data_IF_909984586576
#
_entry.id   IF_909984586576
#
_cell.length_a   1.000
_cell.length_b   1.000
_cell.length_c   1.000
_cell.angle_alpha   90.00
_cell.angle_beta   90.00
_cell.angle_gamma   90.00
#
_symmetry.space_group_name_H-M   'P 1'
#
loop_
_entity.id
_entity.type
_entity.pdbx_description
1 polymer ?
#
# COMPACT_ATOMS: atom_id res chain seq x y z
N UNK A 1 18.15 14.24 -6.30
CA UNK A 1 18.71 13.27 -5.74
C UNK A 1 17.84 13.07 -3.92
N UNK A 2 17.57 12.06 -3.67
CA UNK A 2 16.47 11.83 -2.80
C UNK A 2 17.87 12.34 -1.26
N UNK A 3 16.89 13.15 -0.89
CA UNK A 3 17.36 13.91 0.57
C UNK A 3 17.30 12.70 1.46
N UNK A 4 18.45 12.28 2.58
CA UNK A 4 18.07 11.13 3.31
C UNK A 4 18.45 12.05 4.72
N UNK A 5 18.46 11.44 6.00
CA UNK A 5 18.89 11.83 6.89
C UNK A 5 20.08 11.66 7.31
N UNK A 6 21.27 12.06 7.88
CA UNK A 6 22.32 12.01 7.58
C UNK A 6 23.08 11.01 8.68
N UNK A 7 22.30 10.91 10.12
CA UNK A 7 22.34 9.89 11.12
C UNK A 7 21.59 8.66 10.50
N UNK A 8 21.01 8.32 10.06
CA UNK A 8 20.12 6.96 9.83
C UNK A 8 19.56 6.66 8.43
N UNK A 9 20.11 7.57 7.30
CA UNK A 9 19.55 7.11 6.36
C UNK A 9 18.30 7.28 5.46
N UNK A 10 16.79 7.57 6.59
CA UNK A 10 15.96 7.35 5.87
C UNK A 10 15.86 8.20 5.19
N UNK A 11 14.99 8.23 3.99
CA UNK A 11 14.49 9.21 3.19
C UNK A 11 13.73 10.39 3.99
N UNK A 12 14.05 11.60 4.00
CA UNK A 12 13.67 12.97 4.77
C UNK A 12 11.90 12.99 4.63
N UNK A 13 11.81 12.73 3.09
CA UNK A 13 10.21 12.76 2.88
C UNK A 13 9.25 11.53 3.69
N UNK A 14 9.68 10.51 3.93
CA UNK A 14 9.21 9.66 5.16
C UNK A 14 9.49 10.25 6.40
N UNK A 15 10.84 10.22 7.05
CA UNK A 15 10.71 11.12 7.97
C UNK A 15 9.77 12.46 8.79
N UNK A 16 9.35 13.53 7.24
CA UNK A 16 8.54 14.36 7.42
C UNK A 16 7.39 14.02 7.52
N UNK A 17 7.07 13.18 6.55
CA UNK A 17 5.58 12.55 5.54
C UNK A 17 4.99 11.95 6.62
N UNK A 18 5.47 11.24 7.25
CA UNK A 18 4.99 10.13 8.44
C UNK A 18 4.80 10.22 10.08
N UNK A 19 4.01 10.28 10.19
CA UNK A 19 3.87 9.92 11.59
C UNK A 19 3.59 8.43 12.47
N UNK A 20 4.70 8.23 13.03
CA UNK A 20 4.23 6.91 14.22
C UNK A 20 3.61 7.02 15.22
N UNK A 21 1.86 6.93 15.90
CA UNK A 21 1.65 6.84 16.73
C UNK A 21 2.12 6.10 17.91
N UNK A 22 1.70 6.56 19.03
CA UNK A 22 1.71 6.01 20.53
C UNK A 22 0.72 4.73 20.54
N UNK A 23 0.27 4.71 19.51
CA UNK A 23 -1.49 3.97 19.18
C UNK A 23 -1.57 2.63 18.31
N UNK A 24 0.08 3.05 18.12
CA UNK A 24 0.47 1.76 16.71
C UNK A 24 -0.19 1.94 15.27
N UNK A 25 -0.44 2.79 15.16
CA UNK A 25 -0.38 3.58 13.99
C UNK A 25 0.08 4.51 13.25
N UNK A 26 0.41 4.03 11.37
CA UNK A 26 0.90 5.41 10.85
C UNK A 26 0.55 6.14 10.07
N UNK A 27 0.47 7.28 9.96
CA UNK A 27 -0.33 8.73 9.38
C UNK A 27 0.33 9.29 8.40
N UNK A 28 -0.55 10.52 7.40
CA UNK A 28 -0.18 11.07 6.83
C UNK A 28 0.30 12.23 7.65
N UNK A 29 1.49 12.74 7.62
CA UNK A 29 1.46 14.11 8.89
C UNK A 29 0.91 15.55 8.36
N UNK A 30 0.49 15.58 7.03
CA UNK A 30 -0.62 16.96 6.95
C UNK A 30 -2.16 16.03 6.36
N UNK A 31 -2.14 14.99 6.68
CA UNK A 31 -3.54 14.56 6.68
C UNK A 31 -3.69 13.16 8.10
N UNK A 32 -4.16 13.43 9.11
CA UNK A 32 -3.58 12.49 10.45
C UNK A 32 -4.96 11.34 10.06
N UNK A 33 -6.10 11.59 9.49
CA UNK A 33 -7.10 10.96 8.95
C UNK A 33 -6.60 9.47 8.50
N UNK A 34 -5.27 9.71 7.58
CA UNK A 34 -5.11 9.21 6.30
C UNK A 34 -3.76 7.92 7.00
N UNK A 35 -4.20 6.50 6.99
CA UNK A 35 -3.50 5.92 7.99
C UNK A 35 -2.90 4.92 6.56
N UNK A 36 -1.26 4.79 7.06
CA UNK A 36 -0.59 4.21 5.71
C UNK A 36 -0.06 3.14 6.91
N UNK A 37 0.48 1.82 6.03
CA UNK A 37 1.44 0.75 7.09
C UNK A 37 2.31 0.92 6.08
N UNK A 38 3.60 -0.25 6.85
CA UNK A 38 4.65 -0.18 6.86
C UNK A 38 4.88 -2.00 6.41
N UNK A 39 4.76 -2.32 5.34
CA UNK A 39 4.36 -3.96 5.78
C UNK A 39 5.20 -4.60 4.61
N UNK A 40 5.30 -5.78 4.31
CA UNK A 40 5.77 -6.85 3.49
C UNK A 40 5.11 -6.64 2.51
N UNK A 41 5.78 -6.36 0.97
CA UNK A 41 4.83 -5.76 -0.35
C UNK A 41 4.42 -7.30 -0.77
N UNK A 42 5.25 -8.50 -1.05
CA UNK A 42 4.67 -9.81 -1.08
C UNK A 42 3.71 -9.89 -1.08
N UNK A 43 3.20 -10.02 0.06
CA UNK A 43 1.75 -10.41 0.74
C UNK A 43 1.02 -9.88 -0.09
N UNK A 44 0.85 -8.61 -0.43
CA UNK A 44 -0.25 -8.04 -1.79
C UNK A 44 -0.56 -8.93 -2.83
N UNK A 45 -0.03 -9.19 -3.49
CA UNK A 45 0.12 -9.90 -5.26
C UNK A 45 -0.71 -11.30 -4.59
N UNK A 46 0.13 -12.10 -3.70
CA UNK A 46 -0.30 -13.21 -3.46
C UNK A 46 -1.53 -13.56 -2.29
N UNK A 47 -1.97 -12.18 -2.13
CA UNK A 47 -2.98 -12.38 -1.20
C UNK A 47 -4.39 -12.59 -2.40
N UNK A 48 -4.20 -11.75 -3.26
CA UNK A 48 -5.03 -11.59 -4.21
C UNK A 48 -5.20 -12.77 -5.29
N UNK A 49 -4.17 -13.42 -5.34
CA UNK A 49 -4.27 -14.40 -6.10
C UNK A 49 -4.65 -15.72 -5.61
N UNK A 50 -4.60 -16.01 -4.48
CA UNK A 50 -5.14 -16.99 -3.57
C UNK A 50 -5.86 -16.68 -3.24
N UNK A 51 -6.45 -15.46 -3.17
CA UNK A 51 -8.60 -15.09 -3.05
C UNK A 51 -8.70 -15.25 -4.45
N UNK A 52 -8.24 -15.25 -5.50
CA UNK A 52 -8.29 -15.18 -6.55
C UNK A 52 -9.07 -16.80 -7.48
N UNK A 53 -7.66 -17.42 -6.81
CA UNK A 53 -7.72 -18.85 -7.25
C UNK A 53 -9.19 -19.64 -6.35
N UNK A 54 -9.08 -18.86 -5.04
CA UNK A 54 -10.39 -19.79 -4.30
C UNK A 54 -11.51 -19.86 -4.96
N UNK A 55 -11.94 -18.60 -5.19
CA UNK A 55 -13.07 -17.92 -5.56
C UNK A 55 -13.66 -18.44 -7.49
N UNK A 56 -12.21 -18.62 -7.90
CA UNK A 56 -12.20 -18.77 -9.53
C UNK A 56 -12.45 -17.89 -10.89
N UNK A 57 -12.70 -16.55 -9.98
CA UNK A 57 -12.48 -15.21 -10.81
C UNK A 57 -11.34 -14.45 -10.12
N UNK A 58 -10.97 -13.25 -11.71
CA UNK A 58 -9.30 -12.83 -11.64
C UNK A 58 -9.85 -11.45 -10.87
N UNK A 59 -9.21 -11.37 -10.01
CA UNK A 59 -9.46 -10.16 -8.94
C UNK A 59 -8.61 -8.79 -9.23
N UNK A 60 -7.96 -8.73 -10.15
CA UNK A 60 -6.77 -7.68 -10.62
C UNK A 60 -7.42 -6.33 -11.27
N UNK A 61 -8.85 -6.30 -11.55
CA UNK A 61 -9.25 -5.66 -12.34
C UNK A 61 -10.03 -4.30 -10.87
N UNK A 62 -10.58 -4.92 -10.44
CA UNK A 62 -10.94 -4.50 -8.50
C UNK A 62 -10.03 -3.68 -7.97
N UNK A 63 -8.44 -4.73 -7.56
CA UNK A 63 -7.13 -3.90 -6.94
C UNK A 63 -6.80 -3.21 -7.74
N UNK A 64 -6.75 -2.82 -8.83
CA UNK A 64 -6.02 -1.75 -10.02
C UNK A 64 -7.47 -0.33 -9.71
N UNK A 65 -8.55 -0.43 -9.72
CA UNK A 65 -9.77 0.37 -9.74
C UNK A 65 -9.80 0.65 -8.23
N UNK A 66 -9.20 0.18 -7.39
CA UNK A 66 -9.68 0.61 -6.07
C UNK A 66 -8.36 1.60 -5.81
N UNK A 67 -7.26 1.16 -5.89
CA UNK A 67 -6.02 1.94 -5.80
C UNK A 67 -5.69 3.13 -6.27
N UNK A 68 -6.13 3.02 -7.80
CA UNK A 68 -6.33 4.19 -8.70
C UNK A 68 -7.06 5.18 -7.98
N UNK A 69 -8.27 4.99 -7.36
CA UNK A 69 -9.49 5.76 -6.22
C UNK A 69 -8.19 6.56 -5.25
N UNK A 70 -7.48 5.50 -4.54
CA UNK A 70 -7.08 6.04 -3.22
C UNK A 70 -5.99 6.98 -4.02
N UNK A 71 -5.16 6.84 -4.73
CA UNK A 71 -3.83 7.37 -5.22
C UNK A 71 -4.36 8.61 -6.08
N UNK A 72 -5.21 8.71 -6.78
CA UNK A 72 -6.34 10.25 -7.12
C UNK A 72 -6.56 10.91 -6.54
N UNK A 73 -7.08 10.57 -4.88
CA UNK A 73 -7.05 11.39 -3.41
C UNK A 73 -5.96 11.80 -3.02
N UNK A 74 -5.07 11.09 -3.33
CA UNK A 74 -3.67 11.13 -2.51
C UNK A 74 -2.89 12.45 -3.10
N UNK A 75 -2.92 12.19 -4.20
CA UNK A 75 -2.39 12.99 -5.49
C UNK A 75 -3.20 14.43 -5.16
N UNK A 76 -4.66 14.30 -5.50
CA UNK A 76 -5.34 15.99 -5.20
C UNK A 76 -4.73 16.42 -4.01
N UNK A 77 -4.58 15.81 -3.11
CA UNK A 77 -4.02 16.62 -1.46
C UNK A 77 -3.01 16.81 -2.04
N UNK A 78 -2.04 16.23 -2.03
CA UNK A 78 -0.28 16.24 -1.94
C UNK A 78 -0.35 17.88 -3.22
N UNK A 79 -1.13 18.02 -4.69
CA UNK A 79 -1.00 19.21 -4.87
C UNK A 79 -2.71 19.93 -5.12
N UNK A 80 -2.44 21.56 -4.60
CA UNK A 80 -3.46 22.63 -4.83
C UNK A 80 -4.31 22.75 -5.86
N UNK A 81 -5.08 23.10 -6.23
CA UNK A 81 -6.32 22.97 -7.03
C UNK A 81 -5.76 23.87 -7.92
N UNK A 82 -5.13 24.81 -7.69
CA UNK A 82 -4.46 26.08 -8.18
C UNK A 82 -3.71 25.39 -9.39
N UNK A 83 -2.61 24.57 -8.88
CA UNK A 83 -1.63 23.66 -10.03
C UNK A 83 -1.75 22.55 -10.42
N UNK A 84 -3.33 22.31 -9.68
CA UNK A 84 -4.31 21.22 -10.84
C UNK A 84 -4.59 22.09 -12.02
N UNK A 85 -5.66 22.59 -12.20
CA UNK A 85 -5.78 23.56 -12.80
C UNK A 85 -4.99 23.90 -14.10
N UNK A 86 -4.07 24.98 -13.87
CA UNK A 86 -2.92 25.30 -14.45
C UNK A 86 -2.22 24.08 -15.51
N UNK A 87 -2.12 22.78 -14.91
CA UNK A 87 -2.01 21.68 -15.55
C UNK A 87 -2.96 21.04 -15.97
N UNK A 88 -4.21 21.59 -16.26
CA UNK A 88 -5.09 20.43 -16.65
C UNK A 88 -5.16 20.53 -18.57
N UNK A 89 -5.01 19.11 -18.82
CA UNK A 89 -4.24 19.18 -20.42
C UNK A 89 -5.67 19.22 -21.30
N UNK A 90 -6.59 19.05 -20.69
CA UNK A 90 -8.06 19.69 -21.36
C UNK A 90 -8.34 21.05 -22.12
N UNK A 91 -7.09 21.67 -21.33
CA UNK A 91 -7.48 23.12 -21.78
C UNK A 91 -6.37 23.41 -23.13
N UNK A 92 -5.75 22.21 -23.97
CA UNK A 92 -5.08 22.15 -24.74
C UNK A 92 -6.16 22.62 -26.14
N UNK A 93 -7.16 22.04 -26.01
CA UNK A 93 -8.26 21.46 -26.51
C UNK A 93 -9.14 22.56 -26.71
N UNK A 94 -8.63 23.99 -27.14
CA UNK A 94 -9.24 25.30 -26.20
C UNK A 94 -10.84 25.36 -26.26
N UNK A 95 -11.42 25.99 -25.19
CA UNK A 95 -13.02 25.94 -24.63
C UNK A 95 -13.58 26.64 -26.48
N UNK A 96 -12.74 28.04 -26.10
CA UNK A 96 -12.90 29.18 -27.37
C UNK A 96 -12.18 28.73 -29.02
N UNK A 97 -11.92 27.94 -29.19
CA UNK A 97 -10.92 27.35 -30.54
C UNK A 97 -9.45 28.64 -30.67
N UNK A 98 -9.39 28.88 -29.65
CA UNK A 98 -8.14 29.64 -29.42
C UNK A 98 -6.74 28.94 -29.88
N UNK A 99 -6.10 29.02 -30.31
CA UNK A 99 -4.56 28.15 -31.06
C UNK A 99 -3.84 27.98 -29.92
N UNK A 100 -3.22 27.06 -28.93
CA UNK A 100 -2.39 27.37 -28.23
C UNK A 100 -1.08 27.63 -28.69
N UNK A 101 -0.02 28.65 -28.12
CA UNK A 101 1.01 29.10 -28.31
C UNK A 101 1.50 27.65 -28.15
N UNK A 102 2.91 27.43 -29.43
CA UNK A 102 3.80 26.78 -29.02
C UNK A 102 4.58 26.88 -27.79
N UNK A 103 5.02 28.10 -27.48
CA UNK A 103 5.76 28.05 -26.05
C UNK A 103 4.72 28.28 -24.88
N UNK A 104 3.72 27.81 -24.97
CA UNK A 104 2.60 27.63 -23.52
C UNK A 104 2.89 26.16 -23.67
N UNK A 105 2.76 25.36 -24.89
CA UNK A 105 2.49 24.22 -24.94
C UNK A 105 3.70 23.17 -24.29
N UNK A 106 4.64 24.08 -24.81
CA UNK A 106 6.27 23.42 -24.32
C UNK A 106 6.06 23.19 -22.64
N UNK A 107 5.58 24.54 -22.17
CA UNK A 107 6.03 25.01 -20.60
C UNK A 107 5.05 23.91 -20.28
N UNK A 108 3.56 23.91 -20.22
CA UNK A 108 3.34 23.07 -20.06
C UNK A 108 3.36 21.29 -19.91
N UNK A 109 3.85 21.00 -20.67
CA UNK A 109 4.97 19.90 -20.95
C UNK A 109 5.72 20.00 -19.84
N UNK A 110 6.84 20.89 -20.01
CA UNK A 110 7.95 20.94 -18.99
C UNK A 110 7.09 20.59 -17.41
N UNK A 111 6.27 21.59 -16.63
CA UNK A 111 5.59 21.40 -15.34
C UNK A 111 4.69 19.95 -15.47
N UNK A 112 3.96 19.27 -16.60
CA UNK A 112 3.58 17.63 -15.96
C UNK A 112 4.54 16.64 -15.90
N UNK A 113 5.80 17.03 -16.83
CA UNK A 113 7.03 16.13 -16.56
C UNK A 113 7.43 16.18 -15.12
N UNK A 114 7.68 17.34 -14.75
CA UNK A 114 8.49 17.79 -13.65
C UNK A 114 8.04 17.07 -12.27
N UNK A 115 5.92 17.31 -12.60
CA UNK A 115 5.11 16.32 -11.41
C UNK A 115 5.28 15.22 -11.61
N UNK A 116 5.19 14.20 -12.88
CA UNK A 116 4.94 13.16 -13.10
C UNK A 116 6.56 12.33 -12.15
N UNK A 117 7.44 13.02 -12.50
CA UNK A 117 9.01 12.98 -11.63
C UNK A 117 8.74 12.91 -10.21
N UNK A 118 8.15 14.12 -9.75
CA UNK A 118 7.72 13.85 -8.50
C UNK A 118 7.17 12.81 -7.95
N UNK A 119 5.90 12.22 -8.97
CA UNK A 119 5.41 10.95 -8.21
C UNK A 119 5.97 10.25 -8.50
N UNK A 120 7.12 9.47 -9.50
CA UNK A 120 8.23 8.64 -10.05
C UNK A 120 9.13 8.85 -8.38
N UNK A 121 9.25 9.78 -7.89
CA UNK A 121 10.48 9.93 -7.17
C UNK A 121 9.49 9.48 -5.21
N UNK A 122 8.31 9.85 -5.40
CA UNK A 122 7.75 9.53 -4.17
C UNK A 122 7.33 7.62 -4.65
N UNK A 123 6.85 7.44 -5.14
CA UNK A 123 7.12 5.68 -5.83
C UNK A 123 8.24 4.78 -5.29
N UNK A 124 9.25 5.52 -5.41
CA UNK A 124 10.59 5.27 -5.07
C UNK A 124 10.75 5.19 -3.19
N UNK A 125 10.46 6.83 -2.59
CA UNK A 125 10.79 7.16 -1.24
C UNK A 125 9.61 5.70 -0.41
N UNK A 126 8.50 5.42 -1.11
CA UNK A 126 7.51 4.39 -0.57
C UNK A 126 7.79 2.54 -1.17
N UNK A 127 9.06 2.36 -1.58
CA UNK A 127 9.15 1.27 -1.84
C UNK A 127 9.05 0.47 -2.60
N UNK A 128 8.45 1.26 -3.69
CA UNK A 128 7.68 0.36 -4.53
C UNK A 128 8.14 0.00 -5.82
N UNK A 129 9.44 -0.14 -5.82
CA UNK A 129 10.18 -0.15 -6.49
C UNK A 129 10.93 1.02 -8.05
N UNK A 130 11.97 0.36 -8.43
CA UNK A 130 12.60 1.60 -9.32
C UNK A 130 11.83 2.33 -10.68
N UNK A 131 10.84 2.96 -10.41
CA UNK A 131 9.83 3.65 -10.94
C UNK A 131 10.68 4.70 -12.07
N UNK A 132 10.94 4.64 -13.36
CA UNK A 132 11.42 5.53 -14.52
C UNK A 132 10.54 6.05 -15.36
N UNK A 133 10.49 7.14 -16.01
CA UNK A 133 9.66 7.44 -17.37
C UNK A 133 10.52 6.12 -19.00
N UNK A 134 9.70 6.26 -19.40
CA UNK A 134 10.03 5.47 -20.82
C UNK A 134 10.64 6.36 -21.69
N UNK A 135 11.03 5.58 -22.63
CA UNK A 135 12.05 5.77 -23.85
C UNK A 135 11.01 6.98 -24.42
N UNK A 136 9.36 6.98 -24.20
CA UNK A 136 8.76 8.18 -24.48
C UNK A 136 9.22 9.61 -24.16
N UNK A 137 9.54 9.32 -23.51
CA UNK A 137 9.42 10.86 -22.33
C UNK A 137 10.96 12.12 -23.15
N UNK A 138 11.97 11.33 -23.69
CA UNK A 138 12.60 11.95 -24.51
C UNK A 138 12.46 12.12 -26.12
N UNK A 139 11.77 11.05 -26.64
CA UNK A 139 11.17 11.28 -27.70
C UNK A 139 10.14 12.44 -28.34
N UNK A 140 9.42 13.49 -27.78
CA UNK A 140 8.73 14.00 -27.52
C UNK A 140 7.28 13.99 -27.69
N UNK A 141 6.98 12.23 -27.19
CA UNK A 141 5.58 11.47 -27.14
C UNK A 141 4.41 12.90 -26.65
N UNK A 142 3.71 13.09 -27.16
CA UNK A 142 2.53 13.67 -26.34
C UNK A 142 2.29 13.53 -25.17
N UNK A 143 2.25 12.15 -25.34
CA UNK A 143 2.14 11.89 -23.60
C UNK A 143 2.42 10.93 -23.08
N UNK A 144 3.64 11.43 -23.34
CA UNK A 144 5.27 10.42 -22.51
C UNK A 144 5.10 10.66 -20.79
N UNK A 145 4.12 10.87 -19.86
CA UNK A 145 3.95 10.43 -18.45
C UNK A 145 2.77 9.49 -18.46
N UNK A 146 2.18 8.88 -19.63
CA UNK A 146 1.25 7.60 -19.62
C UNK A 146 2.45 6.70 -19.27
N UNK A 147 3.22 6.16 -20.46
CA UNK A 147 4.28 5.24 -20.50
C UNK A 147 5.30 4.94 -19.63
N UNK A 148 5.34 4.26 -18.35
CA UNK A 148 6.34 3.94 -17.46
C UNK A 148 7.32 2.72 -17.88
N UNK A 149 8.67 2.81 -16.82
CA UNK A 149 9.39 1.48 -16.74
C UNK A 149 9.31 1.20 -15.45
N UNK A 150 8.99 -0.09 -14.31
CA UNK A 150 9.15 -0.28 -13.55
C UNK A 150 10.05 -1.63 -12.84
N UNK A 151 10.99 -1.30 -12.62
CA UNK A 151 11.36 -2.84 -12.15
C UNK A 151 11.06 -3.06 -10.82
N UNK A 152 11.24 -4.42 -10.26
CA UNK A 152 11.03 -5.19 -8.90
C UNK A 152 10.03 -4.34 -8.87
N UNK A 153 8.60 -4.36 -8.68
CA UNK A 153 7.42 -3.44 -8.23
C UNK A 153 7.01 -4.49 -6.90
N UNK A 154 6.97 -3.30 -5.94
CA UNK A 154 5.83 -4.02 -5.19
C UNK A 154 4.76 -4.74 -4.81
N UNK A 155 3.98 -4.43 -5.74
CA UNK A 155 3.09 -5.34 -6.43
C UNK A 155 2.21 -4.72 -7.29
N UNK A 156 2.26 -5.54 -8.79
CA UNK A 156 2.37 -5.26 -10.24
C UNK A 156 0.71 -4.74 -10.05
N UNK A 157 -0.46 -4.65 -9.19
CA UNK A 157 -1.94 -4.77 -9.66
C UNK A 157 -1.69 -3.13 -9.08
N UNK A 158 -0.87 -3.11 -7.86
CA UNK A 158 -0.84 -1.37 -6.80
C UNK A 158 -0.28 -0.43 -7.98
N UNK A 159 0.82 -0.88 -8.21
CA UNK A 159 1.86 -0.21 -9.06
C UNK A 159 0.97 0.59 -10.52
N UNK A 160 -0.18 -0.11 -11.30
CA UNK A 160 -0.92 -0.14 -12.42
C UNK A 160 -2.03 0.62 -11.78
N UNK A 161 -2.58 0.27 -10.90
CA UNK A 161 -3.57 1.36 -10.18
C UNK A 161 -2.87 3.39 -10.15
N UNK A 162 -1.75 2.89 -9.13
CA UNK A 162 -0.51 4.18 -9.34
C UNK A 162 -0.75 5.36 -9.93
N UNK A 163 -0.22 4.53 -11.44
CA UNK A 163 -0.06 4.70 -12.62
C UNK A 163 -1.81 5.34 -13.13
N UNK A 164 -2.74 5.06 -13.32
CA UNK A 164 -4.05 5.06 -13.31
C UNK A 164 -4.43 5.92 -12.38
N UNK A 165 -4.45 6.53 -11.35
CA UNK A 165 -4.92 7.77 -10.73
C UNK A 165 -4.32 8.63 -10.64
N UNK A 166 -2.82 8.61 -10.81
CA UNK A 166 -2.29 10.01 -10.98
C UNK A 166 -1.76 10.63 -12.31
N UNK A 167 -2.21 9.67 -13.61
CA UNK A 167 -3.07 10.32 -14.74
C UNK A 167 -3.90 11.43 -14.94
N UNK A 168 -4.90 10.42 -14.30
CA UNK A 168 -6.47 10.26 -13.72
C UNK A 168 -6.19 12.40 -13.48
N UNK A 169 -5.64 12.75 -12.77
CA UNK A 169 -5.61 13.82 -11.47
C UNK A 169 -5.09 14.88 -12.79
N UNK A 170 -4.03 14.71 -13.44
CA UNK A 170 -3.81 15.41 -14.75
C UNK A 170 -4.55 15.45 -16.21
N UNK A 171 -5.52 14.46 -16.20
CA UNK A 171 -5.84 15.00 -17.48
C UNK A 171 -7.37 15.09 -17.28
N UNK A 172 -8.02 14.67 -16.17
CA UNK A 172 -9.64 14.93 -15.85
C UNK A 172 -10.20 14.21 -16.91
N UNK A 173 -9.71 12.76 -17.04
CA UNK A 173 -10.28 11.58 -17.46
C UNK A 173 -10.07 9.97 -16.99
N UNK A 174 -10.78 9.40 -17.53
CA UNK A 174 -11.01 8.23 -16.94
C UNK A 174 -9.99 7.26 -17.60
N UNK A 175 -9.25 6.71 -16.92
CA UNK A 175 -8.02 5.82 -17.38
C UNK A 175 -8.36 4.37 -17.07
N UNK A 176 -7.33 3.77 -18.39
CA UNK A 176 -7.05 1.97 -18.49
C UNK A 176 -5.42 2.25 -18.46
N UNK A 177 -5.06 0.92 -17.83
CA UNK A 177 -4.41 0.21 -18.05
C UNK A 177 -3.70 -1.05 -18.50
N UNK A 178 -2.66 -1.13 -19.44
CA UNK A 178 -1.87 -2.25 -19.54
C UNK A 178 -0.36 -2.38 -19.02
N UNK A 179 -0.07 -3.23 -19.03
CA UNK A 179 1.37 -3.88 -18.28
C UNK A 179 1.83 -5.33 -19.41
N UNK A 180 3.02 -4.66 -18.99
CA UNK A 180 3.81 -5.66 -20.44
C UNK A 180 5.14 -5.99 -19.30
N UNK A 181 5.21 -7.43 -19.32
CA UNK A 181 6.69 -7.80 -18.61
C UNK A 181 7.62 -7.70 -19.57
N UNK A 182 8.53 -6.99 -19.46
CA UNK A 182 9.56 -6.66 -20.92
C UNK A 182 11.14 -7.23 -20.40
N UNK A 183 11.29 -7.62 -19.12
CA UNK A 183 12.62 -8.55 -18.44
C UNK A 183 11.77 -9.20 -17.30
N UNK A 184 12.59 -9.75 -17.13
CA UNK A 184 12.51 -10.65 -15.33
C UNK A 184 12.06 -9.85 -14.34
N UNK A 185 11.01 -9.27 -13.76
CA UNK A 185 10.78 -8.21 -12.55
C UNK A 185 10.61 -7.43 -13.17
N UNK A 186 10.46 -6.82 -14.07
CA UNK A 186 10.52 -5.51 -15.01
C UNK A 186 9.17 -5.43 -16.09
N UNK A 187 8.27 -4.46 -16.28
CA UNK A 187 7.04 -4.36 -16.73
C UNK A 187 7.37 -2.64 -17.26
N UNK A 188 6.78 -2.25 -18.54
CA UNK A 188 6.19 -1.37 -18.92
C UNK A 188 4.75 -1.01 -18.52
N UNK A 189 4.58 -0.23 -18.38
CA UNK A 189 3.01 -0.05 -17.70
C UNK A 189 2.87 1.27 -18.88
N UNK A 190 1.35 1.38 -19.43
CA UNK A 190 0.85 2.14 -20.26
C UNK A 190 -0.64 2.75 -19.70
N UNK A 191 -0.69 3.86 -19.85
CA UNK A 191 -1.95 4.05 -18.87
C UNK A 191 -2.72 4.86 -20.35
N UNK A 192 -4.05 4.59 -20.78
CA UNK A 192 -4.46 5.32 -21.88
C UNK A 192 -6.08 5.22 -21.63
N UNK A 193 -6.94 6.89 -22.54
CA UNK A 193 -7.76 6.87 -21.78
C UNK A 193 -9.09 5.68 -21.94
N UNK A 194 -9.65 5.91 -21.00
CA UNK A 194 -10.98 4.56 -21.09
C UNK A 194 -11.75 4.40 -19.71
N UNK A 195 -13.19 4.15 -20.40
CA UNK A 195 -13.88 4.32 -19.56
C UNK A 195 -13.99 3.46 -17.89
N UNK A 196 -14.36 3.22 -17.03
CA UNK A 196 -13.96 2.58 -15.62
C UNK A 196 -15.61 1.81 -15.89
N UNK A 197 -15.74 0.80 -15.28
CA UNK A 197 -16.66 -0.29 -15.35
C UNK A 197 -17.52 0.42 -14.42
N UNK A 198 -19.21 0.25 -15.40
CA UNK A 198 -19.97 1.22 -14.50
C UNK A 198 -20.37 0.64 -13.14
N UNK A 199 -20.55 -0.74 -13.13
CA UNK A 199 -20.80 -1.60 -11.82
C UNK A 199 -19.98 -1.17 -11.01
N UNK A 200 -18.61 -0.36 -10.91
CA UNK A 200 -17.93 -0.24 -9.64
C UNK A 200 -18.34 0.91 -9.20
N UNK A 201 -18.82 2.00 -10.04
CA UNK A 201 -19.18 3.74 -9.39
C UNK A 201 -19.70 3.67 -7.61
N UNK A 202 -20.19 2.55 -7.64
CA UNK A 202 -20.80 2.88 -5.93
C UNK A 202 -20.28 2.08 -5.24
N UNK A 203 -19.25 1.10 -5.43
CA UNK A 203 -18.15 0.00 -4.99
C UNK A 203 -16.88 0.34 -4.60
N UNK A 204 -16.69 -0.18 -3.72
CA UNK A 204 -14.93 0.28 -3.37
C UNK A 204 -14.99 1.41 -2.35
N UNK A 205 -15.93 1.68 -1.31
CA UNK A 205 -16.22 2.48 -0.72
C UNK A 205 -14.62 2.69 0.80
N UNK A 206 -14.41 3.58 0.98
CA UNK A 206 -13.09 4.20 1.64
C UNK A 206 -13.88 3.99 3.06
N UNK A 207 -13.34 3.51 3.98
CA UNK A 207 -12.91 2.78 5.16
C UNK A 207 -12.63 4.16 6.26
N UNK A 208 -12.94 5.06 6.81
CA UNK A 208 -12.38 6.21 8.08
C UNK A 208 -12.26 5.07 9.10
N UNK A 209 -11.26 5.61 9.61
CA UNK A 209 -10.70 5.36 11.12
C UNK A 209 -10.91 5.89 12.04
N UNK A 210 -11.69 5.68 12.88
CA UNK A 210 -10.84 7.08 14.26
C UNK A 210 -10.23 6.01 15.05
N UNK A 211 -9.25 6.89 15.46
CA UNK A 211 -7.97 6.35 16.23
C UNK A 211 -8.17 6.05 17.96
N UNK A 212 -8.36 5.24 18.47
CA UNK A 212 -8.10 4.84 20.16
C UNK A 212 -6.84 6.23 20.31
N UNK A 213 -6.56 6.59 21.61
CA UNK A 213 -5.16 6.80 22.14
C UNK A 213 -4.29 5.46 22.57
N UNK A 214 -3.35 5.35 22.74
CA UNK A 214 -2.32 4.42 23.12
C UNK A 214 -1.29 4.58 23.65
N UNK A 215 0.05 3.50 24.17
CA UNK A 215 0.81 3.59 24.96
C UNK A 215 2.05 3.27 24.30
N UNK A 216 2.52 3.22 23.34
CA UNK A 216 3.51 2.80 22.65
C UNK A 216 4.72 3.81 22.70
N UNK A 217 5.69 3.45 23.04
CA UNK A 217 7.04 4.23 22.94
C UNK A 217 7.93 3.68 21.87
N UNK A 218 8.83 4.85 21.27
CA UNK A 218 9.22 4.47 20.27
C UNK A 218 10.96 4.69 20.52
N UNK A 219 11.91 4.04 20.59
CA UNK A 219 13.21 4.75 20.49
C UNK A 219 13.44 5.74 19.24
N UNK A 220 13.47 7.01 19.18
CA UNK A 220 13.38 7.71 18.12
C UNK A 220 15.35 7.80 17.53
N UNK A 221 15.20 8.25 16.20
CA UNK A 221 16.74 8.89 15.53
C UNK A 221 16.87 10.34 16.14
N UNK A 222 17.73 10.83 16.68
CA UNK A 222 17.71 11.87 17.33
C UNK A 222 17.73 13.33 16.40
N UNK A 223 17.99 12.76 15.24
CA UNK A 223 18.14 14.16 14.29
C UNK A 223 16.49 13.82 13.24
N UNK A 224 15.88 12.76 12.99
CA UNK A 224 15.04 12.94 12.08
C UNK A 224 13.53 12.64 12.60
N UNK A 225 13.95 12.18 14.23
CA UNK A 225 12.63 11.44 14.88
C UNK A 225 11.73 9.70 14.24
N UNK A 226 12.42 9.20 13.45
CA UNK A 226 11.97 7.87 12.63
C UNK A 226 12.26 7.21 14.08
N UNK A 227 11.24 6.35 14.17
CA UNK A 227 11.73 5.12 15.27
C UNK A 227 13.11 4.59 14.67
N UNK A 228 13.57 3.82 15.39
CA UNK A 228 14.89 3.40 15.25
C UNK A 228 15.03 1.97 14.27
N UNK A 229 13.71 0.98 14.83
CA UNK A 229 13.31 -0.09 14.35
C UNK A 229 12.86 0.04 12.33
N UNK A 230 12.94 1.34 12.19
CA UNK A 230 11.77 1.75 10.59
C UNK A 230 13.63 2.45 10.00
N UNK A 231 14.52 3.11 11.07
CA UNK A 231 15.95 3.35 10.87
C UNK A 231 16.60 2.43 9.94
N UNK A 232 16.82 1.22 10.66
CA UNK A 232 17.72 0.18 11.16
C UNK A 232 16.95 -0.98 9.59
N UNK A 233 16.15 -0.12 8.43
CA UNK A 233 15.87 -0.56 7.54
C UNK A 233 16.71 -0.48 6.15
N UNK A 234 16.87 -1.49 5.22
CA UNK A 234 18.04 -1.16 4.04
C UNK A 234 17.19 -0.45 3.21
N UNK A 235 17.48 0.88 3.31
CA UNK A 235 16.98 1.76 2.16
C UNK A 235 17.66 2.25 1.16
N UNK A 236 16.94 1.18 -0.38
CA UNK A 236 17.74 1.05 -1.53
C UNK A 236 16.42 2.46 -2.75
N UNK A 237 17.31 3.48 -2.09
CA UNK A 237 16.85 4.52 -3.13
C UNK A 237 16.67 4.29 -4.37
N UNK A 238 17.97 3.89 -4.58
CA UNK A 238 18.16 3.79 -5.92
C UNK A 238 17.49 3.06 -6.83
N UNK A 239 16.92 1.85 -6.27
CA UNK A 239 16.20 0.59 -7.05
C UNK A 239 14.68 1.17 -6.22
N UNK A 240 14.45 2.18 -5.32
CA UNK A 240 12.70 1.89 -4.90
C UNK A 240 12.84 0.68 -3.99
N UNK A 241 13.90 0.67 -3.42
CA UNK A 241 13.44 -0.53 -2.41
C UNK A 241 13.69 -0.97 -1.00
N UNK A 242 13.34 -1.45 -0.04
CA UNK A 242 13.58 -1.48 1.05
C UNK A 242 13.68 -3.18 1.60
N UNK A 243 14.50 -3.03 2.44
CA UNK A 243 14.38 -4.32 3.10
C UNK A 243 14.55 -4.78 4.39
N UNK A 244 13.98 -5.57 5.43
CA UNK A 244 13.49 -6.03 6.54
C UNK A 244 15.21 -6.86 6.65
N UNK A 245 16.34 -6.09 7.46
CA UNK A 245 17.48 -7.03 7.49
C UNK A 245 17.67 -7.94 8.06
N UNK A 246 16.48 -8.79 9.44
CA UNK A 246 16.00 -9.57 9.99
C UNK A 246 15.67 -10.22 8.51
N UNK A 247 14.72 -10.37 8.73
CA UNK A 247 13.68 -11.38 7.37
C UNK A 247 13.81 -11.06 5.70
N UNK A 248 14.98 -10.62 5.64
CA UNK A 248 15.66 -10.23 4.02
C UNK A 248 14.05 -9.98 3.42
N UNK A 249 13.23 -9.96 4.09
CA UNK A 249 11.66 -9.40 3.51
C UNK A 249 11.57 -8.07 2.83
N UNK A 250 11.11 -7.41 1.23
CA UNK A 250 10.62 -6.36 0.91
C UNK A 250 9.74 -6.10 1.68
N UNK A 251 10.27 -4.81 2.14
CA UNK A 251 8.82 -3.64 2.71
C UNK A 251 8.39 -2.72 1.27
N UNK A 252 6.64 -2.25 1.96
CA UNK A 252 6.70 -0.93 0.99
C UNK A 252 5.98 0.28 2.50
N UNK A 253 5.58 0.99 2.31
CA UNK A 253 4.63 1.83 2.67
C UNK A 253 3.61 2.59 1.81
N UNK A 254 2.16 2.03 2.16
CA UNK A 254 1.19 2.45 1.21
C UNK A 254 -0.11 2.74 2.23
N UNK A 255 -1.42 2.93 1.48
CA UNK A 255 -2.51 3.09 2.43
C UNK A 255 -3.14 1.97 2.29
N UNK A 256 -3.70 1.50 3.34
CA UNK A 256 -4.40 -0.27 3.83
C UNK A 256 -5.97 0.68 3.22
N UNK A 257 -6.50 1.78 2.50
CA UNK A 257 -7.90 1.83 2.56
C UNK A 257 -8.20 1.49 0.97
N UNK A 258 -7.23 1.14 0.17
CA UNK A 258 -7.68 0.32 -1.01
C UNK A 258 -7.66 -0.93 -0.84
N UNK A 259 -6.44 -1.74 -0.20
CA UNK A 259 -7.04 -2.77 0.61
C UNK A 259 -8.19 -3.50 0.89
N UNK A 260 -8.49 -2.90 1.77
CA UNK A 260 -9.98 -3.00 2.51
C UNK A 260 -10.93 -2.98 1.79
N UNK A 261 -10.62 -1.57 1.09
CA UNK A 261 -12.39 -1.81 -0.11
C UNK A 261 -12.36 -2.73 -0.95
N UNK A 262 -11.03 -3.39 -1.28
CA UNK A 262 -11.89 -4.40 -2.06
C UNK A 262 -11.93 -5.33 -1.25
N UNK A 263 -11.46 -6.18 -0.13
CA UNK A 263 -12.40 -7.41 0.80
C UNK A 263 -13.27 -6.93 1.02
N UNK A 264 -13.91 -5.42 1.88
CA UNK A 264 -15.55 -5.83 1.61
C UNK A 264 -16.38 -5.80 1.17
N UNK A 265 -16.07 -4.67 -0.55
CA UNK A 265 -16.72 -4.82 -1.58
C UNK A 265 -17.40 -6.68 -2.31
N UNK A 266 -15.92 -7.67 -1.93
CA UNK A 266 -16.05 -8.91 -2.20
C UNK A 266 -16.93 -9.54 -1.28
N UNK A 267 -16.77 -9.38 -0.16
CA UNK A 267 -17.57 -9.96 0.99
C UNK A 267 -19.33 -9.38 0.87
N UNK A 268 -19.56 -8.12 0.16
CA UNK A 268 -20.60 -7.99 -0.01
C UNK A 268 -21.40 -8.05 -1.21
N UNK A 269 -20.35 -8.75 -2.22
CA UNK A 269 -20.72 -9.26 -3.43
C UNK A 269 -21.08 -10.94 -3.56
N UNK A 270 -20.19 -11.69 -2.58
CA UNK A 270 -20.11 -12.80 -2.51
C UNK A 270 -20.81 -14.16 -1.23
N UNK A 271 -20.81 -12.74 -0.35
CA UNK A 271 -21.26 -12.95 0.98
C UNK A 271 -20.20 -13.83 2.04
N UNK A 272 -20.65 -14.36 3.22
CA UNK A 272 -19.98 -14.72 4.45
C UNK A 272 -18.94 -15.90 3.99
N UNK A 273 -18.49 -16.19 3.02
CA UNK A 273 -17.41 -17.28 2.41
C UNK A 273 -16.12 -16.55 1.95
N UNK A 274 -16.26 -14.92 2.03
CA UNK A 274 -15.03 -14.20 1.61
C UNK A 274 -14.13 -13.85 2.93
N UNK A 275 -14.30 -13.62 3.82
CA UNK A 275 -13.83 -13.60 5.12
C UNK A 275 -13.10 -14.83 5.38
N UNK A 276 -13.78 -16.33 5.33
CA UNK A 276 -12.69 -17.49 5.81
C UNK A 276 -11.96 -17.32 4.46
N UNK A 277 -11.83 -17.31 2.85
CA UNK A 277 -11.12 -17.09 2.08
C UNK A 277 -9.92 -16.31 2.04
N UNK A 278 -9.90 -15.19 2.60
CA UNK A 278 -9.26 -14.24 2.93
C UNK A 278 -8.37 -14.56 3.95
N UNK A 279 -8.35 -15.58 5.24
CA UNK A 279 -8.23 -15.86 6.02
C UNK A 279 -7.26 -16.88 5.49
N UNK A 280 -7.95 -18.08 5.14
CA UNK A 280 -7.04 -19.16 4.56
C UNK A 280 -6.14 -18.67 3.17
N UNK A 281 -6.05 -18.06 2.43
CA UNK A 281 -5.19 -17.22 1.55
C UNK A 281 -3.82 -16.94 2.07
N UNK A 282 -4.52 -15.82 2.87
CA UNK A 282 -3.03 -15.52 4.24
C UNK A 282 -2.48 -16.28 4.74
N UNK A 283 -2.88 -17.36 5.21
CA UNK A 283 -2.50 -18.55 6.54
C UNK A 283 -1.59 -19.33 5.71
N UNK A 284 -2.40 -19.99 4.56
CA UNK A 284 -1.92 -20.79 3.71
C UNK A 284 -0.04 -20.04 2.99
N UNK A 285 -0.09 -18.91 2.46
CA UNK A 285 0.83 -18.41 2.21
C UNK A 285 2.24 -18.36 3.01
N UNK A 286 1.88 -17.49 4.32
CA UNK A 286 2.67 -17.56 5.24
C UNK A 286 3.58 -18.72 5.60
N UNK A 287 2.64 -20.05 5.87
CA UNK A 287 2.71 -20.88 5.96
C UNK A 287 3.96 -21.54 4.78
N UNK A 288 3.79 -21.51 3.84
CA UNK A 288 4.82 -21.84 2.87
C UNK A 288 5.86 -20.96 2.64
N UNK A 289 5.79 -19.62 2.69
CA UNK A 289 6.91 -18.70 2.81
C UNK A 289 7.59 -18.18 3.87
N UNK A 290 7.50 -18.77 5.19
CA UNK A 290 7.96 -18.73 6.48
C UNK A 290 8.34 -19.73 7.12
N UNK A 291 10.08 -19.80 7.31
CA UNK A 291 9.96 -21.08 8.10
C UNK A 291 9.93 -21.24 9.65
N UNK A 292 9.41 -22.28 10.19
CA UNK A 292 9.25 -21.89 11.65
C UNK A 292 9.96 -21.48 12.68
N UNK A 293 11.71 -21.52 11.69
CA UNK A 293 12.30 -21.01 12.85
C UNK A 293 12.27 -19.39 13.62
N UNK A 294 11.97 -18.94 12.43
CA UNK A 294 11.63 -17.34 12.56
C UNK A 294 10.25 -16.86 13.65
N UNK A 295 9.88 -18.31 14.29
CA UNK A 295 8.82 -17.55 15.01
C UNK A 295 9.30 -17.67 16.72
N UNK A 296 9.85 -17.64 17.03
CA UNK A 296 10.80 -17.87 18.28
C UNK A 296 10.35 -16.36 19.34
N UNK A 297 9.45 -15.77 18.83
CA UNK A 297 9.91 -14.38 19.42
C UNK A 297 8.73 -14.18 20.76
N UNK A 298 9.26 -13.16 21.71
CA UNK A 298 8.11 -12.82 22.78
C UNK A 298 7.23 -12.01 22.20
N UNK A 299 6.33 -12.18 23.51
CA UNK A 299 5.39 -11.42 23.08
C UNK A 299 5.02 -9.73 22.37
N UNK A 300 5.88 -9.15 23.88
CA UNK A 300 6.44 -7.50 23.26
C UNK A 300 6.63 -7.54 22.08
N UNK A 301 7.83 -8.62 21.46
CA UNK A 301 8.16 -8.34 20.28
C UNK A 301 7.40 -8.61 18.98
N UNK A 302 6.40 -9.36 19.16
CA UNK A 302 5.17 -8.80 18.67
C UNK A 302 4.35 -8.01 18.44
N UNK A 303 3.82 -7.20 20.20
CA UNK A 303 3.37 -6.31 20.14
C UNK A 303 4.34 -4.58 19.36
N UNK A 304 5.70 -4.75 19.33
CA UNK A 304 6.09 -3.41 18.57
C UNK A 304 6.55 -3.92 17.26
N UNK A 305 5.98 -5.17 17.11
CA UNK A 305 6.10 -5.67 15.12
C UNK A 305 4.78 -5.11 14.57
N UNK A 306 3.70 -5.12 15.60
CA UNK A 306 2.15 -4.49 14.92
C UNK A 306 2.33 -3.12 14.64
N UNK A 307 3.01 -2.45 16.00
CA UNK A 307 2.79 -1.48 16.21
C UNK A 307 4.08 -0.29 15.15
N UNK A 308 4.74 -1.00 15.01
CA UNK A 308 6.22 0.12 14.00
C UNK A 308 5.41 -0.37 12.23
N UNK A 309 4.56 -1.27 11.82
CA UNK A 309 4.12 -1.81 10.65
C UNK A 309 2.88 -0.47 10.57
N UNK A 310 2.54 -0.08 11.75
CA UNK A 310 0.98 0.47 11.45
C UNK A 310 -0.39 0.01 12.02
N UNK A 311 -0.07 -1.20 12.09
CA UNK A 311 -1.26 -2.21 11.95
C UNK A 311 -2.21 -2.13 13.55
N UNK A 312 -1.58 -1.70 14.52
CA UNK A 312 -2.58 -1.49 15.68
C UNK A 312 -1.81 -1.78 16.77
N UNK A 313 -2.13 -1.19 17.65
CA UNK A 313 -1.89 -1.46 19.28
C UNK A 313 -2.02 -2.87 20.13
N UNK A 314 -1.51 -3.86 20.03
CA UNK A 314 -1.93 -4.97 20.87
C UNK A 314 -1.88 -4.54 22.28
N UNK A 315 -3.02 -4.49 22.87
CA UNK A 315 -3.19 -4.31 24.64
C UNK A 315 -3.43 -5.68 25.31
N UNK A 316 -4.08 -7.20 25.05
CA UNK A 316 -4.24 -8.25 25.49
C UNK A 316 -3.64 -9.51 24.47
N UNK A 317 -2.79 -10.23 25.25
CA UNK A 317 -1.68 -11.22 24.62
C UNK A 317 -1.69 -12.23 25.74
N UNK A 318 -2.52 -13.23 25.76
CA UNK A 318 -2.77 -14.77 26.55
C UNK A 318 -2.69 -15.69 26.18
N UNK A 319 -2.15 -16.95 26.09
CA UNK A 319 -1.86 -17.90 25.89
C UNK A 319 -1.04 -18.57 26.66
N UNK A 320 -1.84 -20.01 26.13
CA UNK A 320 -0.77 -21.04 26.55
C UNK A 320 -0.54 -22.75 25.78
N UNK A 321 -0.19 -23.87 26.11
CA UNK A 321 -0.29 -24.68 25.16
C UNK A 321 -1.28 -24.77 23.88
N UNK A 322 -2.25 -24.95 23.87
CA UNK A 322 -3.57 -24.96 23.75
C UNK A 322 -4.37 -23.81 23.45
N UNK A 323 -4.22 -22.12 23.33
CA UNK A 323 -4.96 -21.53 22.98
C UNK A 323 -4.06 -19.81 23.16
N UNK A 324 -4.38 -19.28 21.63
CA UNK A 324 -3.74 -17.73 21.91
C UNK A 324 -5.08 -16.70 21.56
N UNK A 325 -5.16 -15.74 22.80
CA UNK A 325 -6.11 -14.91 22.86
C UNK A 325 -5.45 -13.45 22.30
N UNK A 326 -5.71 -12.56 21.02
CA UNK A 326 -4.93 -11.01 21.26
C UNK A 326 -6.09 -10.25 21.46
N UNK A 327 -5.93 -9.11 21.73
CA UNK A 327 -6.64 -7.88 21.45
C UNK A 327 -6.09 -6.81 20.95
N UNK A 328 -6.09 -6.16 19.52
CA UNK A 328 -5.15 -5.22 19.21
C UNK A 328 -6.77 -3.97 18.43
N UNK A 329 -6.29 -3.16 19.00
CA UNK A 329 -7.00 -1.77 19.27
C UNK A 329 -6.25 -1.11 18.14
N UNK A 330 -6.99 -0.27 17.30
CA UNK A 330 -6.57 0.09 16.10
C UNK A 330 -6.31 -0.41 15.20
N UNK A 331 -6.71 -2.00 14.80
CA UNK A 331 -6.76 -2.34 13.83
C UNK A 331 -6.46 -2.09 12.17
N UNK A 332 -5.59 -2.15 11.30
CA UNK A 332 -6.26 -2.55 9.74
C UNK A 332 -5.92 -3.37 9.28
N UNK A 333 -6.71 -4.12 8.68
CA UNK A 333 -6.29 -5.37 7.38
C UNK A 333 -7.25 -6.62 7.85
N UNK A 334 -8.18 -6.32 9.10
CA UNK A 334 -8.06 -7.57 10.14
C UNK A 334 -8.16 -8.88 9.66
N UNK A 335 -8.88 -9.01 8.27
CA UNK A 335 -8.55 -10.66 7.73
C UNK A 335 -7.12 -11.32 7.71
N UNK A 336 -6.40 -10.60 6.97
CA UNK A 336 -4.92 -10.85 6.50
C UNK A 336 -4.71 -10.69 8.19
N UNK A 337 -5.05 -9.92 9.43
CA UNK A 337 -4.18 -10.25 10.48
C UNK A 337 -4.79 -11.32 11.14
N UNK A 338 -5.97 -11.69 11.19
CA UNK A 338 -6.73 -13.02 11.78
C UNK A 338 -5.50 -13.89 10.64
N UNK A 339 -5.93 -14.12 9.70
CA UNK A 339 -4.53 -15.54 8.96
C UNK A 339 -3.56 -15.79 9.16
N UNK A 340 -2.82 -14.22 9.91
CA UNK A 340 -1.49 -13.85 10.39
C UNK A 340 -1.49 -14.79 11.35
N UNK A 341 -2.15 -14.39 12.39
CA UNK A 341 -1.94 -14.95 13.87
C UNK A 341 -2.41 -16.31 13.91
N UNK A 342 -3.09 -16.90 12.82
CA UNK A 342 -3.51 -18.05 12.96
C UNK A 342 -2.55 -19.38 12.02
N UNK A 343 -1.72 -18.85 11.19
CA UNK A 343 -0.85 -19.03 10.60
C UNK A 343 0.38 -19.48 11.68
N UNK A 344 1.04 -18.22 12.49
CA UNK A 344 1.93 -18.10 13.43
C UNK A 344 1.99 -19.49 14.32
N UNK A 345 0.64 -19.20 15.14
CA UNK A 345 -0.05 -20.17 15.93
C UNK A 345 0.56 -21.56 15.10
N UNK A 346 -0.28 -21.74 14.39
CA UNK A 346 -0.10 -23.01 13.64
C UNK A 346 1.62 -23.85 13.30
N UNK A 347 2.19 -22.49 13.35
CA UNK A 347 3.95 -22.89 13.25
C UNK A 347 4.76 -22.81 14.34
N UNK A 348 4.37 -22.44 15.56
CA UNK A 348 4.33 -22.14 16.69
C UNK A 348 4.27 -23.54 17.37
N UNK A 349 3.19 -23.99 17.38
CA UNK A 349 2.98 -25.30 18.25
C UNK A 349 3.11 -26.94 17.31
N UNK A 350 3.57 -26.51 15.98
CA UNK A 350 3.79 -27.57 15.10
C UNK A 350 2.54 -28.08 14.68
N UNK A 351 1.25 -27.77 14.21
CA UNK A 351 -0.07 -28.30 14.12
C UNK A 351 0.08 -28.23 12.43
N UNK A 352 -1.02 -28.57 12.09
CA UNK A 352 -1.57 -28.28 10.63
C UNK A 352 -2.33 -27.77 10.33
N UNK A 353 -3.81 -27.77 11.95
CA UNK A 353 -4.63 -27.25 11.79
C UNK A 353 -4.77 -26.22 13.20
N UNK A 354 -5.69 -25.28 13.03
CA UNK A 354 -6.29 -24.79 14.35
C UNK A 354 -7.34 -24.01 14.01
N UNK A 355 -7.99 -23.82 15.04
CA UNK A 355 -9.55 -23.31 14.83
C UNK A 355 -9.37 -21.74 15.28
N UNK A 356 -9.78 -20.67 14.65
CA UNK A 356 -9.96 -19.35 14.57
C UNK A 356 -10.83 -18.83 15.07
N UNK A 357 -11.77 -18.18 16.29
CA UNK A 357 -12.84 -17.43 16.37
C UNK A 357 -11.81 -15.70 16.26
N UNK A 358 -12.99 -14.70 15.81
CA UNK A 358 -12.65 -13.54 15.70
C UNK A 358 -14.04 -12.65 16.21
N UNK A 359 -13.73 -11.55 16.39
CA UNK A 359 -14.76 -10.11 16.37
C UNK A 359 -13.80 -8.95 16.24
N UNK A 360 -14.72 -8.33 15.05
CA UNK A 360 -14.56 -6.98 14.43
C UNK A 360 -14.77 -5.95 14.92
N UNK A 361 -14.64 -5.25 15.61
CA UNK A 361 -15.25 -4.29 16.38
C UNK A 361 -15.35 -2.54 15.81
N UNK A 362 -16.83 -2.31 15.27
CA UNK A 362 -16.95 -0.87 14.74
C UNK A 362 -16.02 0.22 15.23
N UNK A 363 -15.42 0.56 16.83
CA UNK A 363 -14.66 1.16 17.00
C UNK A 363 -13.27 0.80 16.37
N UNK A 364 -12.91 -0.33 15.91
CA UNK A 364 -11.84 -0.53 15.64
C UNK A 364 -10.96 -1.96 16.17
N UNK A 365 -11.43 -1.95 17.64
CA UNK A 365 -11.22 -3.29 17.86
C UNK A 365 -10.86 -4.69 17.47
N UNK A 366 -9.39 -5.88 16.96
CA UNK A 366 -9.81 -7.02 16.54
C UNK A 366 -9.50 -7.69 17.95
N UNK A 367 -10.86 -8.76 18.08
CA UNK A 367 -10.26 -9.89 18.96
C UNK A 367 -10.27 -10.93 18.43
N UNK A 368 -9.07 -11.86 18.26
CA UNK A 368 -8.50 -12.74 17.96
C UNK A 368 -8.55 -14.03 18.42
N UNK A 369 -8.91 -15.14 18.94
CA UNK A 369 -8.84 -16.60 19.64
C UNK A 369 -8.66 -17.54 18.90
N UNK A 370 -7.09 -17.90 18.50
CA UNK A 370 -7.05 -19.45 17.99
C UNK A 370 -6.29 -20.72 19.24
N UNK A 371 -7.26 -21.21 18.53
CA UNK A 371 -6.68 -23.28 19.49
C UNK A 371 -6.53 -24.14 18.86
N UNK A 372 -5.82 -24.77 19.17
CA UNK A 372 -4.89 -26.07 18.76
C UNK A 372 -5.62 -27.24 19.32
N UNK A 373 -6.21 -28.23 18.55
CA UNK A 373 -6.53 -29.58 19.17
C UNK A 373 -5.66 -30.00 19.78
#
# INVERSE_FOLDING_TARGET
MLEVCDQCGTPLFVANGLKWGDNGTITLASSPKNRMVFFESELIDHLFAGIGELLGIPLGHLVIESRARETKRYIERLFPPEIRQAMAFKTMSGKDGAAVTAVETETQLAAIKGIAQTIIDISRVYGYGDQRPSDLWDSGGKYAWRTQVIRNPYSLLFIAGDNVGSVEVFEESEMRVNYEEIEKDAYKIEVFPGKHSIALKERLQRKFYDFKPGEITYEQCPQCAVPLEVANRKWNCVDGTYTDPETGRRMAIFGPAAFDAVLVDLEYELGEIIPQAIIDAQRKYLKEAWSGEWWNRSSMTFQHMLAIRGLGEMVTFDGDKTHLTLNIQNACLPLPMIGTVQALVEMAYRTDNSTCEWEFKDDGDLNITVTVD
#
